data_IF_148444811090
#
_entry.id   IF_148444811090
#
_cell.length_a   1.000
_cell.length_b   1.000
_cell.length_c   1.000
_cell.angle_alpha   90.00
_cell.angle_beta   90.00
_cell.angle_gamma   90.00
#
_symmetry.space_group_name_H-M   'P 1'
#
loop_
_entity.id
_entity.type
_entity.pdbx_description
1 polymer ?
#
# COMPACT_ATOMS: atom_id res chain seq x y z
N UNK A 1 -0.03 -4.06 -19.68
CA UNK A 1 1.36 -4.25 -19.65
C UNK A 1 2.31 -5.47 -20.56
N UNK A 2 2.71 -4.91 -22.08
CA UNK A 2 3.54 -6.34 -22.96
C UNK A 2 4.60 -6.13 -22.00
N UNK A 3 5.39 -7.27 -21.82
CA UNK A 3 6.53 -7.59 -21.40
C UNK A 3 7.52 -7.78 -22.67
N UNK A 4 8.44 -6.83 -22.67
CA UNK A 4 9.43 -6.47 -24.06
C UNK A 4 10.75 -7.08 -23.42
N UNK A 5 11.48 -7.25 -24.41
CA UNK A 5 12.80 -8.36 -24.55
C UNK A 5 13.73 -7.43 -23.21
N UNK A 6 13.39 -5.86 -22.98
CA UNK A 6 14.29 -4.81 -22.30
C UNK A 6 13.74 -5.36 -20.46
N UNK A 7 12.87 -5.60 -20.33
CA UNK A 7 12.44 -6.38 -18.77
C UNK A 7 13.24 -7.28 -18.57
N UNK A 8 13.79 -7.10 -17.35
CA UNK A 8 14.67 -7.95 -16.46
C UNK A 8 13.56 -8.67 -16.01
N UNK A 9 13.51 -9.84 -15.19
CA UNK A 9 12.71 -10.36 -14.36
C UNK A 9 14.34 -10.92 -13.51
N UNK A 10 13.57 -11.35 -12.19
CA UNK A 10 14.59 -11.75 -11.23
C UNK A 10 14.86 -13.15 -10.90
N UNK A 11 15.52 -14.00 -10.47
CA UNK A 11 16.13 -15.22 -10.62
C UNK A 11 15.05 -15.48 -9.18
N UNK A 12 14.52 -16.95 -9.78
CA UNK A 12 13.67 -17.99 -9.16
C UNK A 12 13.72 -17.76 -7.32
N UNK A 13 15.42 -18.13 -7.02
CA UNK A 13 16.17 -18.26 -5.98
C UNK A 13 16.02 -16.92 -5.26
N UNK A 14 15.57 -15.63 -5.73
CA UNK A 14 15.11 -14.43 -5.01
C UNK A 14 13.52 -14.63 -4.89
N UNK A 15 12.91 -15.25 -5.72
CA UNK A 15 11.72 -15.64 -4.90
C UNK A 15 11.40 -16.18 -4.04
N UNK A 16 12.07 -17.28 -3.34
CA UNK A 16 11.79 -18.45 -3.06
C UNK A 16 11.84 -17.79 -1.26
N UNK A 17 11.03 -17.42 -0.77
CA UNK A 17 10.64 -17.16 1.10
C UNK A 17 9.34 -18.05 1.61
N UNK A 18 9.79 -17.88 2.96
CA UNK A 18 9.12 -18.89 3.69
C UNK A 18 7.63 -18.16 4.10
N UNK A 19 6.30 -19.01 2.82
CA UNK A 19 5.30 -18.71 3.10
C UNK A 19 4.57 -18.69 4.02
N UNK A 20 3.46 -17.72 4.43
CA UNK A 20 2.67 -17.69 5.70
C UNK A 20 1.45 -18.20 5.48
N UNK A 21 1.53 -19.91 5.40
CA UNK A 21 0.30 -20.91 5.42
C UNK A 21 -0.53 -20.74 6.23
N UNK A 22 -1.94 -19.64 6.27
CA UNK A 22 -2.67 -19.65 7.28
C UNK A 22 -4.27 -19.06 6.33
N UNK A 23 -5.15 -19.57 7.02
CA UNK A 23 -6.10 -19.20 6.30
C UNK A 23 -6.53 -17.52 6.71
N UNK A 24 -7.40 -17.48 5.66
CA UNK A 24 -7.97 -15.83 5.91
C UNK A 24 -8.65 -15.74 7.30
N UNK A 25 -9.40 -16.27 7.63
CA UNK A 25 -9.69 -16.12 9.09
C UNK A 25 -8.94 -15.52 9.63
N UNK A 26 -7.60 -16.76 10.37
CA UNK A 26 -6.58 -16.81 11.27
C UNK A 26 -5.94 -15.09 11.00
N UNK A 27 -5.61 -14.32 9.22
CA UNK A 27 -5.53 -13.13 8.96
C UNK A 27 -6.03 -12.29 9.93
N UNK A 28 -7.44 -12.43 9.72
CA UNK A 28 -8.47 -11.21 9.93
C UNK A 28 -8.46 -10.75 11.72
N UNK A 29 -8.04 -12.46 11.81
CA UNK A 29 -7.89 -12.47 13.49
C UNK A 29 -6.62 -11.41 14.24
N UNK A 30 -5.89 -11.41 13.52
CA UNK A 30 -4.36 -11.52 13.88
C UNK A 30 -4.36 -10.03 13.61
N UNK A 31 -4.92 -9.39 12.22
CA UNK A 31 -4.75 -7.95 11.01
C UNK A 31 -4.55 -6.80 12.63
N UNK A 32 -5.11 -6.80 13.31
CA UNK A 32 -5.33 -5.08 14.20
C UNK A 32 -4.02 -5.34 14.79
N UNK A 33 -3.39 -6.31 15.53
CA UNK A 33 -1.99 -7.01 16.62
C UNK A 33 -0.85 -6.88 15.37
N UNK A 34 -0.98 -7.28 14.32
CA UNK A 34 -0.33 -7.75 13.37
C UNK A 34 0.30 -6.14 13.07
N UNK A 35 -1.00 -5.81 12.51
CA UNK A 35 -0.41 -4.48 11.58
C UNK A 35 -0.35 -3.66 12.80
N UNK A 36 -0.21 -3.81 13.86
CA UNK A 36 0.90 -2.89 15.41
C UNK A 36 1.88 -2.76 14.91
N UNK A 37 2.13 -4.19 15.42
CA UNK A 37 3.63 -4.85 15.35
C UNK A 37 4.93 -4.66 14.36
N UNK A 38 3.97 -5.15 13.11
CA UNK A 38 4.95 -4.61 11.81
C UNK A 38 4.31 -3.66 11.52
N UNK A 39 4.01 -2.43 11.86
CA UNK A 39 3.77 -1.24 11.05
C UNK A 39 4.82 -0.60 10.29
N UNK A 40 5.98 -0.69 10.88
CA UNK A 40 7.37 0.15 10.50
C UNK A 40 7.93 -0.71 8.95
N UNK A 41 7.97 -1.81 8.89
CA UNK A 41 8.32 -2.56 7.88
C UNK A 41 7.01 -2.64 6.70
N UNK A 42 5.90 -2.73 7.10
CA UNK A 42 5.07 -3.06 6.25
C UNK A 42 4.59 -1.69 5.42
N UNK A 43 4.74 -0.22 6.51
CA UNK A 43 4.99 1.14 5.53
C UNK A 43 5.92 1.53 5.04
N UNK A 44 7.02 0.85 5.25
CA UNK A 44 8.17 1.21 4.38
C UNK A 44 8.37 0.73 2.77
N UNK A 45 7.50 -0.68 2.87
CA UNK A 45 7.07 -1.53 1.51
C UNK A 45 6.44 -1.01 0.97
N UNK A 46 5.08 -0.19 1.65
CA UNK A 46 3.99 0.25 0.40
C UNK A 46 4.70 1.17 0.59
N UNK A 47 5.31 2.02 0.65
CA UNK A 47 5.80 3.35 0.44
C UNK A 47 7.14 3.03 -0.95
N UNK A 48 7.77 2.53 -0.62
CA UNK A 48 8.56 1.69 -1.65
C UNK A 48 7.59 1.19 -2.94
N UNK A 49 6.45 0.42 -2.93
CA UNK A 49 5.90 0.03 -4.14
C UNK A 49 5.12 1.78 -4.75
N UNK A 50 4.44 2.00 -3.53
CA UNK A 50 3.98 3.42 -4.13
C UNK A 50 5.06 4.57 -5.10
N UNK A 51 6.42 4.14 -4.51
CA UNK A 51 7.52 5.75 -5.09
C UNK A 51 7.76 4.87 -6.32
N UNK A 52 8.31 3.60 -6.43
CA UNK A 52 9.48 3.21 -7.49
C UNK A 52 8.22 2.27 -8.21
N UNK A 53 6.75 2.25 -7.95
CA UNK A 53 5.92 1.65 -9.23
C UNK A 53 6.34 0.07 -9.86
N UNK A 54 7.58 -0.42 -9.35
CA UNK A 54 7.99 -1.83 -9.46
C UNK A 54 8.28 -2.57 -8.64
N UNK A 55 7.70 -3.63 -9.04
CA UNK A 55 7.33 -4.76 -7.89
C UNK A 55 8.88 -5.26 -7.71
N UNK A 56 9.12 -5.14 -8.28
CA UNK A 56 11.06 -5.92 -8.85
C UNK A 56 11.89 -5.55 -7.23
N UNK A 57 11.92 -4.20 -7.69
CA UNK A 57 12.91 -3.43 -6.57
C UNK A 57 12.61 -3.16 -5.25
N UNK A 58 11.25 -3.37 -4.60
CA UNK A 58 10.57 -3.74 -3.36
C UNK A 58 10.86 -5.55 -3.30
N UNK A 59 11.39 -6.60 -3.48
CA UNK A 59 11.24 -7.47 -3.32
C UNK A 59 11.86 -7.91 -1.81
N UNK A 60 12.98 -7.04 -1.37
CA UNK A 60 13.93 -7.14 0.11
C UNK A 60 12.64 -6.95 1.16
N UNK A 61 12.14 -5.72 0.85
CA UNK A 61 11.52 -5.33 1.85
C UNK A 61 10.14 -5.78 2.26
N UNK A 62 9.52 -6.67 1.00
CA UNK A 62 8.42 -7.69 0.74
C UNK A 62 8.84 -8.85 1.62
N UNK A 63 10.37 -9.42 1.46
CA UNK A 63 10.39 -10.20 2.57
C UNK A 63 10.90 -9.70 3.89
N UNK A 64 10.78 -8.64 4.49
CA UNK A 64 11.16 -8.25 5.69
C UNK A 64 9.54 -8.52 6.27
N UNK A 65 8.42 -7.93 5.60
CA UNK A 65 7.33 -8.23 5.87
C UNK A 65 6.99 -9.25 6.17
N UNK A 66 7.00 -10.53 5.41
CA UNK A 66 6.72 -11.73 5.21
C UNK A 66 7.68 -12.40 6.81
N UNK A 67 8.86 -12.16 6.97
CA UNK A 67 9.34 -12.17 8.44
C UNK A 67 8.62 -11.90 9.39
N UNK A 68 7.83 -10.74 9.62
CA UNK A 68 7.59 -9.75 10.67
C UNK A 68 6.27 -10.29 10.83
N UNK A 69 5.84 -11.02 10.22
CA UNK A 69 4.17 -11.74 10.20
C UNK A 69 4.72 -13.13 10.73
N UNK A 70 5.62 -13.87 10.52
CA UNK A 70 5.81 -15.25 10.74
C UNK A 70 6.76 -15.10 12.17
N UNK A 71 6.97 -13.90 12.42
CA UNK A 71 7.32 -14.07 14.10
C UNK A 71 6.66 -13.62 14.68
N UNK A 72 5.34 -12.70 14.32
CA UNK A 72 4.49 -12.74 14.98
C UNK A 72 3.74 -13.61 15.25
N UNK A 73 3.41 -14.56 14.45
CA UNK A 73 2.64 -15.90 14.31
C UNK A 73 3.24 -16.67 15.14
N UNK A 74 4.48 -16.45 15.50
CA UNK A 74 5.18 -17.71 15.91
C UNK A 74 5.18 -17.06 17.35
N UNK A 75 5.10 -16.34 17.86
CA UNK A 75 4.71 -15.29 19.49
C UNK A 75 3.46 -15.85 19.62
N UNK A 76 2.38 -15.74 18.68
CA UNK A 76 1.17 -15.71 19.43
C UNK A 76 0.94 -17.65 19.31
N UNK A 77 1.11 -18.20 18.36
CA UNK A 77 0.75 -19.97 18.45
C UNK A 77 1.68 -20.21 19.66
N UNK A 78 2.75 -19.51 20.45
CA UNK A 78 2.97 -19.92 21.74
C UNK A 78 3.29 -19.41 22.95
N UNK A 79 2.12 -18.49 23.10
CA UNK A 79 1.60 -18.07 24.31
C UNK A 79 0.27 -18.10 24.15
N UNK A 80 -0.67 -17.44 23.31
CA UNK A 80 -2.32 -17.30 23.12
C UNK A 80 -2.77 -18.06 22.16
N UNK A 81 -2.37 -19.61 21.38
CA UNK A 81 -2.83 -20.25 20.69
C UNK A 81 -4.67 -20.72 20.65
N UNK A 82 -4.68 -21.43 21.70
CA UNK A 82 -6.32 -21.80 22.47
C UNK A 82 -7.49 -20.39 21.87
N UNK A 83 -6.97 -19.16 22.71
CA UNK A 83 -7.89 -17.74 22.56
C UNK A 83 -7.76 -17.73 20.98
N UNK A 84 -6.82 -17.48 20.65
CA UNK A 84 -6.75 -17.08 19.24
C UNK A 84 -7.43 -17.95 17.77
N UNK A 85 -7.19 -19.96 18.54
CA UNK A 85 -7.98 -20.31 17.21
C UNK A 85 -9.64 -20.36 17.67
N UNK A 86 -10.13 -20.03 18.81
CA UNK A 86 -11.24 -19.98 19.17
C UNK A 86 -11.95 -18.54 18.57
N UNK A 87 -11.08 -17.81 18.37
CA UNK A 87 -11.74 -16.21 17.44
C UNK A 87 -11.36 -16.52 16.06
N UNK A 88 -10.08 -17.15 15.68
CA UNK A 88 -10.57 -17.54 14.37
C UNK A 88 -11.25 -18.31 14.15
N UNK A 89 -11.70 -19.13 14.48
CA UNK A 89 -12.70 -20.62 14.56
C UNK A 89 -14.16 -19.59 14.26
N UNK A 90 -14.83 -18.98 15.08
CA UNK A 90 -15.58 -17.76 15.50
C UNK A 90 -15.41 -17.04 14.32
N UNK A 91 -14.50 -16.78 13.69
CA UNK A 91 -14.63 -15.47 12.53
C UNK A 91 -15.29 -16.43 11.26
N UNK A 92 -14.54 -17.74 10.95
CA UNK A 92 -14.36 -18.50 10.18
C UNK A 92 -16.01 -18.38 9.93
N UNK A 93 -16.61 -19.22 11.02
CA UNK A 93 -17.93 -20.05 11.07
C UNK A 93 -19.25 -18.91 11.06
N UNK A 94 -19.26 -17.47 12.09
CA UNK A 94 -19.78 -16.73 12.23
C UNK A 94 -20.93 -15.71 10.76
N UNK A 95 -19.71 -15.42 9.75
CA UNK A 95 -20.83 -15.22 8.36
C UNK A 95 -19.71 -14.95 7.48
N UNK A 96 -20.49 -15.10 6.20
CA UNK A 96 -19.54 -15.78 5.03
C UNK A 96 -18.62 -14.14 4.32
N UNK A 97 -18.81 -13.08 5.18
CA UNK A 97 -18.15 -12.07 4.76
C UNK A 97 -17.13 -11.91 6.14
N UNK A 98 -17.01 -12.80 7.41
CA UNK A 98 -15.96 -12.77 8.22
C UNK A 98 -15.92 -11.16 9.43
N UNK A 99 -17.31 -11.39 9.48
CA UNK A 99 -17.60 -9.68 10.31
C UNK A 99 -16.98 -10.01 11.57
N UNK A 100 -16.60 -9.25 12.44
CA UNK A 100 -16.06 -8.23 13.56
C UNK A 100 -17.09 -8.75 14.76
N UNK A 101 -18.21 -7.95 14.12
CA UNK A 101 -19.58 -8.16 15.31
C UNK A 101 -20.00 -9.34 15.81
N UNK A 102 -19.84 -10.19 15.17
CA UNK A 102 -20.26 -11.65 15.71
C UNK A 102 -19.65 -12.32 16.70
N UNK A 103 -18.25 -12.18 16.57
CA UNK A 103 -16.89 -12.22 17.55
C UNK A 103 -16.15 -11.39 18.24
N UNK A 104 -16.90 -10.49 19.13
CA UNK A 104 -16.50 -9.68 20.07
C UNK A 104 -16.18 -10.44 21.59
N UNK A 105 -16.86 -11.06 21.99
CA UNK A 105 -16.45 -11.85 22.91
C UNK A 105 -15.22 -13.18 23.29
N UNK A 106 -14.77 -13.42 21.87
CA UNK A 106 -13.54 -14.28 21.62
C UNK A 106 -12.26 -13.30 21.23
N UNK A 107 -13.19 -11.72 20.88
CA UNK A 107 -12.09 -11.20 20.36
C UNK A 107 -11.68 -10.59 22.11
N UNK A 108 -12.56 -10.86 22.73
CA UNK A 108 -11.62 -9.86 23.87
C UNK A 108 -10.89 -10.92 25.03
N UNK A 109 -11.80 -11.55 25.10
CA UNK A 109 -10.47 -13.16 25.26
C UNK A 109 -9.00 -13.21 25.01
N UNK A 110 -9.37 -13.31 23.14
CA UNK A 110 -7.61 -12.90 22.80
C UNK A 110 -7.16 -11.48 23.12
N UNK A 111 -8.02 -10.56 22.67
CA UNK A 111 -7.14 -9.48 23.14
C UNK A 111 -6.44 -9.35 24.86
N UNK A 112 -6.99 -9.56 25.75
CA UNK A 112 -6.73 -9.82 27.33
C UNK A 112 -5.11 -10.64 27.15
N UNK A 113 -5.39 -12.00 26.41
CA UNK A 113 -4.26 -12.94 26.40
C UNK A 113 -3.07 -11.74 25.92
N UNK A 114 -3.26 -11.53 24.99
CA UNK A 114 -2.29 -10.52 24.30
C UNK A 114 -1.32 -9.63 25.21
N UNK A 115 -2.72 -8.46 25.68
CA UNK A 115 -1.92 -7.25 26.86
C UNK A 115 -1.38 -8.04 28.03
N UNK A 116 -2.20 -9.53 28.66
CA UNK A 116 -1.25 -9.94 29.77
C UNK A 116 0.22 -10.26 29.58
N UNK A 117 0.09 -11.27 28.57
CA UNK A 117 1.84 -11.84 28.12
C UNK A 117 2.50 -10.60 27.47
N UNK A 118 2.15 -9.97 26.73
CA UNK A 118 3.23 -8.74 25.48
C UNK A 118 3.26 -7.12 25.87
N UNK A 119 2.15 -7.09 26.70
CA UNK A 119 1.86 -5.66 26.71
C UNK A 119 0.84 -4.99 25.25
N UNK A 120 0.53 -5.61 25.02
CA UNK A 120 0.44 -5.47 23.47
C UNK A 120 -1.31 -4.53 24.03
N UNK A 121 -1.19 -3.65 23.96
CA UNK A 121 -2.64 -2.97 23.48
C UNK A 121 -3.14 -3.29 22.16
N UNK A 122 -4.76 -2.98 21.67
CA UNK A 122 -5.35 -3.19 19.84
C UNK A 122 -5.36 -1.34 20.26
N UNK A 123 -4.97 -1.47 19.07
CA UNK A 123 -5.01 -0.18 18.32
C UNK A 123 -6.27 0.64 18.35
N UNK A 124 -6.77 1.89 18.67
CA UNK A 124 -8.07 2.36 18.36
C UNK A 124 -8.23 2.47 17.06
N UNK A 125 -10.05 3.30 17.37
CA UNK A 125 -10.91 2.91 16.17
C UNK A 125 -10.13 4.15 15.22
N UNK A 126 -9.90 3.78 13.91
CA UNK A 126 -9.24 5.01 13.01
C UNK A 126 -7.32 5.28 13.08
N UNK A 127 -6.97 4.35 14.11
CA UNK A 127 -5.77 4.40 13.93
C UNK A 127 -4.79 4.12 12.58
N UNK A 128 -5.28 3.12 12.43
CA UNK A 128 -4.31 2.83 11.10
C UNK A 128 -4.78 3.33 9.50
N UNK A 129 -5.76 4.47 9.54
CA UNK A 129 -6.59 5.38 8.55
C UNK A 129 -5.65 6.56 9.00
N UNK A 130 -5.11 6.64 10.16
CA UNK A 130 -4.00 8.50 10.13
C UNK A 130 -3.16 7.85 9.11
N UNK A 131 -2.38 8.85 8.67
CA UNK A 131 -1.43 9.12 7.91
C UNK A 131 0.02 8.85 8.49
N UNK A 132 0.45 7.86 8.22
CA UNK A 132 2.27 8.16 8.76
C UNK A 132 3.37 8.26 7.66
N UNK A 133 3.85 9.30 8.48
CA UNK A 133 5.31 9.82 8.44
C UNK A 133 7.04 8.64 8.15
N UNK A 134 6.80 8.03 7.26
CA UNK A 134 7.82 7.15 7.46
C UNK A 134 9.23 7.54 7.15
N UNK A 135 10.27 7.36 7.43
CA UNK A 135 11.70 7.64 7.06
C UNK A 135 12.51 6.76 6.71
N UNK A 136 12.50 6.69 5.21
CA UNK A 136 13.58 5.62 4.87
C UNK A 136 15.13 6.08 4.43
N UNK A 137 16.01 5.20 4.26
CA UNK A 137 17.55 5.48 4.22
C UNK A 137 17.11 5.42 2.38
N UNK A 138 15.85 5.18 1.73
CA UNK A 138 16.41 5.04 0.25
C UNK A 138 16.26 6.45 -0.17
N UNK A 139 17.10 6.68 -0.96
CA UNK A 139 17.24 7.91 -2.15
C UNK A 139 15.17 8.20 -2.80
N UNK A 140 14.55 8.79 -2.63
CA UNK A 140 13.40 9.12 -3.50
C UNK A 140 13.82 9.37 -4.95
N UNK A 141 12.62 8.50 -5.96
CA UNK A 141 13.29 8.55 -7.16
C UNK A 141 12.70 9.89 -7.41
N UNK A 142 13.39 10.59 -8.49
CA UNK A 142 13.89 11.75 -9.19
C UNK A 142 12.24 11.96 -10.04
N UNK A 143 11.66 13.19 -9.13
CA UNK A 143 10.38 13.50 -10.02
C UNK A 143 10.57 13.68 -11.37
N UNK A 144 9.79 13.24 -12.53
CA UNK A 144 10.08 13.65 -14.10
C UNK A 144 9.68 15.32 -13.66
N UNK A 145 10.72 15.95 -14.64
CA UNK A 145 10.19 17.12 -15.07
C UNK A 145 9.20 17.22 -15.21
N UNK A 146 8.54 18.37 -14.68
CA UNK A 146 7.16 19.22 -15.28
C UNK A 146 7.97 19.61 -17.03
N UNK A 147 7.07 19.27 -18.31
CA UNK A 147 7.40 19.20 -19.06
C UNK A 147 6.49 20.51 -19.35
N UNK A 148 7.45 21.44 -19.19
CA UNK A 148 7.24 23.01 -19.85
C UNK A 148 7.38 22.91 -21.16
N UNK A 149 6.21 22.88 -21.60
CA UNK A 149 5.86 23.68 -23.64
C UNK A 149 5.96 24.66 -23.55
N UNK A 150 7.00 25.42 -23.86
CA UNK A 150 7.27 26.80 -24.06
C UNK A 150 5.77 27.32 -24.65
N UNK A 151 5.40 28.76 -23.87
CA UNK A 151 3.90 29.51 -24.76
C UNK A 151 4.09 28.98 -26.14
N UNK A 152 2.47 28.63 -26.93
CA UNK A 152 2.27 28.49 -28.36
C UNK A 152 2.93 29.85 -28.88
N UNK A 153 3.32 29.71 -30.11
CA UNK A 153 4.30 30.58 -31.46
C UNK A 153 4.52 31.74 -30.81
N UNK A 154 5.50 32.36 -30.61
CA UNK A 154 6.51 33.37 -30.74
C UNK A 154 5.29 34.37 -31.67
N UNK A 155 4.42 35.18 -30.57
CA UNK A 155 3.77 35.92 -31.55
C UNK A 155 4.17 36.98 -32.84
N UNK A 156 3.50 37.03 -33.71
CA UNK A 156 4.48 37.94 -34.91
C UNK A 156 5.10 39.38 -34.16
N UNK A 157 6.67 39.41 -35.11
CA UNK A 157 7.09 40.61 -34.45
C UNK A 157 6.71 41.92 -34.47
N UNK A 158 6.03 43.51 -34.02
CA UNK A 158 5.77 44.00 -34.04
C UNK A 158 5.66 44.91 -35.30
N UNK A 159 6.71 44.00 -36.40
CA UNK A 159 7.28 44.92 -37.40
C UNK A 159 6.68 43.98 -38.71
N UNK A 160 5.71 42.75 -38.12
CA UNK A 160 5.35 42.18 -39.07
C UNK A 160 4.46 42.83 -40.01
N UNK A 161 4.19 42.66 -41.26
CA UNK A 161 2.97 43.51 -42.38
C UNK A 161 1.83 43.00 -42.11
N UNK A 162 0.99 44.05 -41.61
CA UNK A 162 -0.39 43.86 -41.49
C UNK A 162 -1.34 43.89 -42.27
N UNK A 163 -1.52 43.51 -43.41
CA UNK A 163 -2.26 43.74 -44.51
C UNK A 163 -3.81 43.99 -44.38
N UNK A 164 -4.56 45.08 -44.69
CA UNK A 164 -6.17 44.63 -44.69
C UNK A 164 -6.57 43.41 -45.35
N UNK A 165 -7.46 43.24 -43.99
CA UNK A 165 -8.08 41.62 -44.39
C UNK A 165 -8.51 41.79 -45.62
N UNK A 166 -8.56 40.59 -46.47
CA UNK A 166 -8.81 40.36 -48.13
C UNK A 166 -10.28 40.41 -48.37
N UNK A 167 -11.10 40.60 -47.31
CA UNK A 167 -12.73 40.54 -47.84
C UNK A 167 -13.31 41.09 -47.05
N UNK A 168 -12.35 41.81 -46.25
CA UNK A 168 -13.13 42.56 -45.16
C UNK A 168 -13.25 41.95 -44.09
N UNK A 169 -14.79 42.30 -43.01
CA UNK A 169 -14.87 41.61 -42.05
C UNK A 169 -15.88 40.27 -41.96
N UNK A 170 -15.72 39.77 -43.31
CA UNK A 170 -15.87 38.37 -43.82
C UNK A 170 -17.52 38.50 -43.02
N UNK A 171 -18.07 39.55 -42.79
CA UNK A 171 -19.79 39.48 -42.21
C UNK A 171 -20.87 39.36 -43.48
N UNK A 172 -21.60 38.63 -43.02
CA UNK A 172 -22.31 38.49 -44.37
C UNK A 172 -23.46 39.94 -44.96
N UNK A 173 -23.40 40.34 -44.25
CA UNK A 173 -24.14 41.90 -44.65
C UNK A 173 -23.14 43.34 -44.38
N UNK A 174 -21.73 42.91 -44.42
CA UNK A 174 -20.92 44.28 -44.60
C UNK A 174 -19.66 44.29 -44.95
N UNK A 175 -19.74 44.19 -46.14
CA UNK A 175 -18.21 44.58 -47.09
C UNK A 175 -16.82 44.92 -46.23
#
# INVERSE_FOLDING_TARGET
>A
MVITNKTTLPEEAELDVQELNLSSAALRAGSFHLGKQCEGVNNEFMLCRQELDDPRACLAEGRAVTSCALNFFRKVKKSCHEEFMQYATCLDKSSGTMAFSHCRKTQGVFDKCVKDHFDWDRPSYGYFARAKVIQTERKAPEKEPIKSYPDATPGLPEDYPTPPAKYGSRFFWLE
#
